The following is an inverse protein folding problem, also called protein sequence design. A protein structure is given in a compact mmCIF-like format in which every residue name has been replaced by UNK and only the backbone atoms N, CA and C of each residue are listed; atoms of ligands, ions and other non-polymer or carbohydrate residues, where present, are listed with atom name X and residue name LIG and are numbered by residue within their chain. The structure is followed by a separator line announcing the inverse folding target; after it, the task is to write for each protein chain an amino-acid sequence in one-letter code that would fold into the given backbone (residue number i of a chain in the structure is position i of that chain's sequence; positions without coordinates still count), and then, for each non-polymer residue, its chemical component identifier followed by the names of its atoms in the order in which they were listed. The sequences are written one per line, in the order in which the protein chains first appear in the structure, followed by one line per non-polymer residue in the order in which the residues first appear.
data_IF_615799669696
#
_entry.id   IF_615799669696
#
_cell.length_a   1.000
_cell.length_b   1.000
_cell.length_c   1.000
_cell.angle_alpha   90.00
_cell.angle_beta   90.00
_cell.angle_gamma   90.00
#
_symmetry.space_group_name_H-M   'P 1'
#
loop_
_entity.id
_entity.type
_entity.pdbx_description
1 polymer ?
#
# COMPACT_ATOMS: atom_id res chain seq x y z
N UNK A 1 -9.05 1.08 8.81
CA UNK A 1 -9.47 1.55 7.55
C UNK A 1 -10.64 0.71 7.08
N UNK A 2 -11.66 1.58 6.68
CA UNK A 2 -13.16 1.09 6.13
C UNK A 2 -13.14 -0.07 5.42
N UNK A 3 -11.92 -0.17 4.48
CA UNK A 3 -11.90 -1.59 3.34
C UNK A 3 -10.94 -2.26 4.16
N UNK A 4 -10.48 -2.69 5.28
CA UNK A 4 -10.12 -3.79 6.39
C UNK A 4 -11.21 -4.72 6.70
N UNK A 5 -12.51 -4.28 6.81
CA UNK A 5 -13.72 -4.97 7.16
C UNK A 5 -15.17 -5.52 5.85
N UNK A 6 -14.33 -4.81 4.55
CA UNK A 6 -15.05 -4.68 3.47
C UNK A 6 -14.58 -4.15 2.33
N UNK A 7 -14.63 -5.57 1.06
CA UNK A 7 -13.85 -4.88 -0.06
C UNK A 7 -14.61 -4.33 -1.08
N UNK A 8 -14.25 -2.80 -0.93
CA UNK A 8 -15.31 -1.89 -1.75
C UNK A 8 -15.71 -1.78 -2.77
N UNK A 9 -14.14 -2.13 -3.63
CA UNK A 9 -14.22 -2.29 -5.01
C UNK A 9 -12.91 -3.70 -4.98
N UNK A 10 -13.89 -4.68 -5.40
CA UNK A 10 -13.35 -6.35 -5.32
C UNK A 10 -12.64 -6.72 -6.40
N UNK A 11 -12.55 -5.71 -7.21
CA UNK A 11 -12.64 -5.41 -8.96
C UNK A 11 -11.23 -5.02 -8.85
N UNK A 12 -10.09 -4.15 -8.10
CA UNK A 12 -9.42 -3.11 -7.63
C UNK A 12 -8.76 -3.96 -6.68
N UNK A 13 -9.04 -4.60 -5.55
CA UNK A 13 -8.39 -4.68 -3.83
C UNK A 13 -9.07 -5.49 -3.22
N UNK A 14 -8.68 -6.75 -2.64
CA UNK A 14 -8.96 -7.20 -1.57
C UNK A 14 -7.95 -7.17 -0.33
N UNK A 15 -8.23 -7.23 1.07
CA UNK A 15 -7.67 -8.07 2.06
C UNK A 15 -7.25 -9.32 1.83
N UNK A 16 -5.71 -9.43 1.51
CA UNK A 16 -5.27 -11.15 2.09
C UNK A 16 -5.23 -11.15 3.42
N UNK A 17 -5.70 -12.79 3.57
CA UNK A 17 -5.05 -13.19 5.16
C UNK A 17 -3.37 -13.48 4.86
N UNK A 18 -2.62 -13.00 5.83
CA UNK A 18 -1.18 -13.00 6.07
C UNK A 18 -0.83 -14.58 6.29
N UNK A 19 0.48 -14.62 5.88
CA UNK A 19 1.13 -16.11 5.88
C UNK A 19 2.51 -16.11 7.02
N UNK A 20 3.24 -15.11 6.18
CA UNK A 20 4.62 -14.93 6.85
C UNK A 20 4.76 -13.94 7.60
N UNK A 21 5.84 -14.05 8.75
CA UNK A 21 5.73 -13.15 9.66
C UNK A 21 4.71 -12.45 10.78
N UNK A 22 3.29 -13.10 11.08
CA UNK A 22 1.90 -12.58 11.17
C UNK A 22 2.20 -12.20 12.54
N UNK A 23 1.81 -11.24 12.80
CA UNK A 23 1.64 -10.21 13.57
C UNK A 23 -0.31 -9.69 13.88
N UNK A 24 -0.26 -10.07 15.65
CA UNK A 24 -1.87 -9.83 15.80
C UNK A 24 -2.77 -10.93 14.95
N UNK A 25 -2.50 -11.74 14.36
CA UNK A 25 -3.36 -12.16 13.10
C UNK A 25 -4.12 -11.71 12.10
N UNK A 26 -2.98 -10.93 12.19
CA UNK A 26 -3.74 -9.97 10.85
C UNK A 26 -2.66 -9.08 10.24
N UNK A 27 -1.88 -8.78 10.08
CA UNK A 27 -0.68 -7.97 9.76
C UNK A 27 0.79 -8.86 10.11
N UNK A 28 1.58 -7.92 8.98
CA UNK A 28 2.58 -8.81 8.26
C UNK A 28 3.73 -7.23 8.97
N UNK A 29 4.79 -8.10 9.51
CA UNK A 29 6.17 -7.28 10.96
C UNK A 29 7.37 -7.09 10.01
N UNK A 30 7.08 -7.02 8.68
CA UNK A 30 8.08 -6.71 7.60
C UNK A 30 7.89 -5.23 7.05
N UNK A 31 8.83 -4.45 7.81
CA UNK A 31 9.06 -2.95 7.89
C UNK A 31 9.81 -2.56 6.39
N UNK A 32 10.36 -3.46 5.58
CA UNK A 32 10.53 -3.00 4.20
C UNK A 32 9.85 -3.42 2.74
N UNK A 33 9.12 -2.53 2.19
CA UNK A 33 8.40 -1.89 1.03
C UNK A 33 9.31 -1.80 -0.02
N UNK A 34 9.13 -2.30 -1.61
CA UNK A 34 9.34 -1.78 -2.98
C UNK A 34 8.48 -1.39 -3.83
N UNK A 35 8.81 -0.70 -4.55
CA UNK A 35 8.25 -0.01 -5.21
C UNK A 35 8.64 -1.24 -6.26
N UNK A 36 7.71 -1.67 -6.99
CA UNK A 36 7.70 -2.93 -8.05
C UNK A 36 7.34 -2.32 -9.20
N UNK A 37 7.17 -1.69 -9.76
CA UNK A 37 5.82 -1.05 -10.70
C UNK A 37 6.36 0.06 -11.00
N UNK A 38 6.66 0.38 -12.49
CA UNK A 38 6.44 2.38 -12.65
C UNK A 38 5.33 2.86 -12.65
N UNK A 39 5.05 3.84 -12.45
CA UNK A 39 3.50 4.45 -12.46
C UNK A 39 3.51 5.94 -12.64
N UNK A 40 2.19 6.43 -13.59
CA UNK A 40 2.44 7.93 -14.15
C UNK A 40 1.93 8.41 -13.15
N UNK A 41 1.38 8.24 -11.64
CA UNK A 41 1.86 8.73 -10.25
C UNK A 41 3.17 9.01 -10.08
N UNK A 42 3.84 8.31 -10.17
CA UNK A 42 5.60 8.20 -9.29
C UNK A 42 6.50 9.31 -10.39
N UNK A 43 6.33 10.66 -10.23
CA UNK A 43 7.32 11.25 -10.84
C UNK A 43 8.70 11.40 -9.82
N UNK A 44 9.60 10.66 -10.41
CA UNK A 44 11.22 11.04 -9.63
C UNK A 44 11.41 9.82 -8.68
N UNK A 45 10.23 8.76 -8.10
CA UNK A 45 10.13 7.71 -7.49
C UNK A 45 10.48 6.64 -7.81
N UNK A 46 12.00 5.89 -7.65
CA UNK A 46 12.46 4.33 -8.86
C UNK A 46 12.25 3.49 -8.70
N UNK A 47 12.12 2.80 -9.24
CA UNK A 47 11.55 1.09 -9.49
C UNK A 47 12.61 0.36 -8.88
N UNK A 48 12.47 -0.62 -7.72
CA UNK A 48 12.85 -1.15 -6.93
C UNK A 48 13.76 -0.35 -6.15
N UNK A 49 13.22 1.19 -5.30
CA UNK A 49 13.11 1.68 -4.41
C UNK A 49 12.77 0.88 -3.15
N UNK A 50 13.50 0.55 -2.42
CA UNK A 50 13.23 0.54 -0.82
C UNK A 50 12.68 1.31 0.17
N UNK A 51 11.56 1.03 0.35
CA UNK A 51 10.81 1.84 1.19
C UNK A 51 10.70 1.75 2.69
N UNK A 52 11.59 1.89 3.60
CA UNK A 52 11.06 1.79 5.06
C UNK A 52 10.39 2.09 5.65
N UNK A 53 9.35 1.37 5.98
CA UNK A 53 7.93 1.89 6.62
C UNK A 53 8.08 3.11 7.68
N UNK A 54 7.77 4.05 8.42
CA UNK A 54 8.09 4.34 10.00
C UNK A 54 7.18 3.74 10.63
N UNK A 55 5.99 2.83 10.23
CA UNK A 55 5.29 1.89 11.11
C UNK A 55 5.57 0.21 10.59
N UNK A 56 6.35 -0.56 11.31
CA UNK A 56 7.21 -1.81 11.17
C UNK A 56 5.58 -2.87 10.75
N UNK A 57 4.38 -2.57 11.16
CA UNK A 57 3.32 -3.39 10.37
C UNK A 57 2.39 -2.67 9.24
N UNK A 58 2.01 -3.48 8.63
CA UNK A 58 1.01 -3.55 7.24
C UNK A 58 0.16 -4.55 6.71
N UNK A 59 -0.98 -4.82 6.37
CA UNK A 59 -2.38 -5.46 5.95
C UNK A 59 -1.15 -5.68 4.61
N UNK A 60 -1.57 -7.36 3.77
CA UNK A 60 -1.48 -7.24 2.69
C UNK A 60 -2.83 -7.64 1.58
N UNK A 61 -2.54 -7.45 0.37
CA UNK A 61 -3.41 -7.26 -0.35
C UNK A 61 -3.56 -7.92 -1.48
N UNK A 62 -4.68 -8.95 -2.08
CA UNK A 62 -4.78 -9.60 -3.08
C UNK A 62 -5.50 -8.71 -4.28
N UNK A 63 -4.74 -8.57 -5.32
CA UNK A 63 -5.07 -7.73 -6.55
C UNK A 63 -6.54 -8.57 -7.40
N UNK A 64 -7.35 -7.37 -7.79
CA UNK A 64 -8.53 -8.07 -8.24
C UNK A 64 -7.80 -7.67 -10.03
N UNK A 65 -8.80 -8.04 -10.87
CA UNK A 65 -8.54 -7.79 -12.18
C UNK A 65 -8.35 -6.71 -12.40
N UNK A 66 -8.76 -5.75 -12.46
CA UNK A 66 -8.53 -4.31 -12.57
C UNK A 66 -7.65 -3.54 -11.49
N UNK A 67 -6.96 -4.31 -10.70
CA UNK A 67 -6.20 -3.86 -9.83
C UNK A 67 -4.50 -3.62 -10.30
N UNK A 68 -3.98 -2.81 -10.01
CA UNK A 68 -2.46 -2.87 -10.40
C UNK A 68 -1.49 -2.62 -9.27
N UNK A 69 -0.78 -3.61 -8.74
CA UNK A 69 0.10 -3.64 -7.79
C UNK A 69 1.03 -2.67 -8.24
N UNK A 70 1.91 -1.76 -7.22
CA UNK A 70 2.80 -0.39 -7.14
C UNK A 70 3.77 -1.16 -6.42
N UNK A 71 3.22 -1.86 -5.39
CA UNK A 71 4.31 -1.85 -3.88
C UNK A 71 4.31 -3.42 -3.49
N UNK A 72 5.30 -4.09 -3.29
CA UNK A 72 5.61 -5.65 -2.48
C UNK A 72 5.97 -5.40 -1.10
N UNK A 73 5.92 -6.14 -0.35
CA UNK A 73 6.60 -6.43 0.91
C UNK A 73 7.56 -7.69 0.62
N UNK A 74 8.62 -7.76 1.38
CA UNK A 74 10.11 -8.64 1.49
C UNK A 74 9.53 -9.90 1.16
N UNK A 75 8.33 -10.35 1.21
CA UNK A 75 7.66 -12.02 0.96
C UNK A 75 6.99 -11.90 -0.29
N UNK A 76 7.39 -10.85 -0.85
CA UNK A 76 6.58 -10.18 -2.34
C UNK A 76 4.88 -10.04 -2.57
N UNK A 77 4.09 -10.25 -1.22
CA UNK A 77 2.97 -9.65 -1.20
C UNK A 77 2.75 -8.32 -1.64
N UNK A 78 1.23 -8.43 -2.26
CA UNK A 78 1.16 -6.51 -2.76
C UNK A 78 0.73 -5.68 -1.04
N UNK A 79 0.86 -4.66 -1.62
CA UNK A 79 1.00 -3.80 -0.03
C UNK A 79 0.27 -2.36 -0.70
N UNK A 80 0.20 -2.56 -1.67
CA UNK A 80 -0.40 -0.92 -2.54
C UNK A 80 -0.82 -1.53 -3.69
N UNK A 81 -2.40 -1.08 -3.91
CA UNK A 81 -2.72 -1.57 -4.93
C UNK A 81 -3.73 -0.58 -6.02
N UNK A 82 -3.52 -0.05 -7.01
CA UNK A 82 -3.92 1.34 -7.69
C UNK A 82 -5.44 1.11 -8.75
N UNK A 83 -6.16 1.47 -8.69
CA UNK A 83 -7.15 1.22 -9.79
C UNK A 83 -8.33 2.37 -10.24
N UNK A 84 -9.16 2.31 -11.14
CA UNK A 84 -10.21 3.10 -11.67
C UNK A 84 -11.34 2.72 -11.15
N UNK A 85 -12.38 3.54 -10.62
CA UNK A 85 -13.55 2.95 -10.36
C UNK A 85 -14.27 4.08 -11.56
N UNK A 86 -15.11 3.63 -12.17
CA UNK A 86 -16.00 4.76 -13.20
C UNK A 86 -15.22 5.63 -13.92
N UNK A 87 -15.14 6.98 -12.93
CA UNK A 87 -14.17 8.34 -13.45
C UNK A 87 -13.14 8.07 -12.33
N UNK A 88 -13.54 7.92 -11.53
CA UNK A 88 -12.68 7.70 -9.85
C UNK A 88 -11.10 7.24 -9.91
N UNK A 89 -10.44 7.90 -9.49
CA UNK A 89 -9.10 6.36 -8.95
C UNK A 89 -9.23 6.47 -7.64
N UNK A 90 -8.67 5.51 -7.36
CA UNK A 90 -8.76 4.61 -5.57
C UNK A 90 -7.37 3.84 -5.75
N UNK A 91 -6.74 4.08 -4.60
CA UNK A 91 -5.75 3.44 -3.71
C UNK A 91 -5.82 2.46 -2.60
N UNK A 92 -5.24 1.59 -2.54
CA UNK A 92 -5.46 0.51 -1.34
C UNK A 92 -4.09 0.69 -0.50
N UNK A 93 -3.54 1.34 0.18
CA UNK A 93 -2.08 0.93 0.70
C UNK A 93 -2.67 0.53 1.98
N UNK A 94 -1.78 -0.94 2.44
CA UNK A 94 -1.82 -1.49 3.48
C UNK A 94 -0.89 -0.91 5.10
N UNK A 95 0.19 0.05 4.82
CA UNK A 95 0.51 0.27 5.95
C UNK A 95 -0.31 0.99 6.98
N UNK A 96 0.47 0.11 8.13
CA UNK A 96 -0.52 0.68 9.40
C UNK A 96 0.26 1.93 10.45
N UNK A 97 -0.89 3.52 9.94
CA UNK A 97 -0.21 4.42 10.76
C UNK A 97 -1.34 4.45 11.66
N UNK A 98 -1.78 3.14 12.95
CA UNK A 98 -2.63 3.87 13.73
C UNK A 98 -1.80 4.83 14.80
N UNK A 99 -2.62 5.28 15.55
CA UNK A 99 -1.79 6.57 16.82
C UNK A 99 -1.41 5.14 18.22
N UNK A 100 -0.39 4.91 18.19
CA UNK A 100 0.67 4.70 19.22
C UNK A 100 1.45 3.81 18.78
N UNK A 101 1.27 3.47 17.48
CA UNK A 101 2.56 3.10 16.78
C UNK A 101 3.52 3.69 15.90
N UNK A 102 3.15 4.70 15.44
CA UNK A 102 3.55 6.02 14.52
C UNK A 102 3.18 7.19 15.68
N UNK A 103 4.61 7.79 15.86
CA UNK A 103 4.59 9.43 16.45
C UNK A 103 5.03 10.23 15.44
N UNK A 104 4.39 10.96 14.20
CA UNK A 104 5.25 12.26 13.84
C UNK A 104 4.58 12.51 12.42
N UNK A 105 5.49 13.18 11.41
CA UNK A 105 5.13 13.33 10.13
C UNK A 105 5.93 12.28 9.33
N UNK A 106 5.16 11.87 8.21
CA UNK A 106 5.86 10.90 7.03
C UNK A 106 7.04 11.66 6.62
N UNK A 107 8.05 11.22 6.23
CA UNK A 107 9.51 11.88 5.53
C UNK A 107 9.83 11.53 4.75
N UNK A 108 10.78 11.98 3.42
CA UNK A 108 12.11 10.99 2.59
C UNK A 108 10.53 10.56 1.56
N UNK A 109 11.15 9.53 1.35
CA UNK A 109 11.13 8.50 0.06
C UNK A 109 8.93 8.20 0.14
N UNK A 110 9.25 7.77 1.45
CA UNK A 110 7.34 7.35 2.13
C UNK A 110 6.38 8.40 1.97
N UNK A 111 6.87 9.61 2.79
CA UNK A 111 6.21 10.99 2.42
C UNK A 111 6.06 11.11 0.92
N UNK A 112 7.05 11.32 0.34
CA UNK A 112 6.45 11.67 -1.57
C UNK A 112 5.82 10.22 -2.39
N UNK A 113 5.94 9.11 -1.75
CA UNK A 113 4.80 8.38 -2.32
C UNK A 113 3.62 8.59 -1.89
N UNK A 114 3.09 8.96 -0.90
CA UNK A 114 2.12 9.53 -0.08
C UNK A 114 1.30 10.01 -0.75
N UNK A 115 1.89 11.60 -1.48
CA UNK A 115 1.93 13.05 -1.90
C UNK A 115 1.77 12.30 -3.37
N UNK A 116 2.96 11.62 -4.05
CA UNK A 116 2.36 11.27 -5.25
C UNK A 116 0.86 10.60 -5.62
N UNK A 117 0.44 9.04 -4.76
CA UNK A 117 -0.75 8.80 -4.69
C UNK A 117 -2.17 9.41 -3.97
N UNK A 118 -2.18 10.46 -3.62
CA UNK A 118 -2.88 11.58 -3.49
C UNK A 118 -3.07 12.55 -4.72
N UNK A 119 -2.25 12.79 -5.23
CA UNK A 119 -1.84 13.83 -6.46
C UNK A 119 -2.65 12.98 -7.70
N UNK A 120 -2.41 11.88 -8.08
CA UNK A 120 -2.83 10.80 -8.76
C UNK A 120 -4.30 10.80 -8.33
N UNK A 121 -4.38 10.43 -7.42
CA UNK A 121 -6.26 9.91 -6.75
C UNK A 121 -7.14 11.14 -6.88
N UNK A 122 -6.78 11.84 -6.57
CA UNK A 122 -7.43 13.94 -7.00
C UNK A 122 -7.40 13.63 -7.83
N UNK A 123 -6.86 13.34 -9.53
CA UNK A 123 -7.67 13.69 -10.55
C UNK A 123 -8.27 13.15 -11.15
#
# INVERSE_FOLDING_TARGET
MAWEFAPLFPEIAKRAEPHDEVEEGRYVGCNNLMVTKDFEGFQGIDVNGELPLSSPKHVILEPGPEGQVLMENCFSDAVCIVGQVGKGRVVFFGGNYHRGEFEGDLKGLEHDIFMALIDWAAQ
#
